data_IF_310913310439
#
_entry.id   IF_310913310439
#
_cell.length_a   1.000
_cell.length_b   1.000
_cell.length_c   1.000
_cell.angle_alpha   90.00
_cell.angle_beta   90.00
_cell.angle_gamma   90.00
#
_symmetry.space_group_name_H-M   'P 1'
#
loop_
_entity.id
_entity.type
_entity.pdbx_description
1 polymer ?
#
# COMPACT_ATOMS: atom_id res chain seq x y z
N UNK A 1 -52.23 34.66 -12.02
CA UNK A 1 -51.11 35.57 -12.41
C UNK A 1 -50.05 34.87 -11.52
N UNK A 2 -48.50 34.79 -11.89
CA UNK A 2 -47.63 33.89 -11.85
C UNK A 2 -46.72 35.63 -11.33
N UNK A 3 -45.48 35.68 -10.62
CA UNK A 3 -44.48 36.26 -10.70
C UNK A 3 -43.75 36.16 -9.72
N UNK A 4 -42.42 35.82 -10.18
CA UNK A 4 -41.33 34.71 -10.55
C UNK A 4 -39.81 34.84 -9.86
N UNK A 5 -39.63 33.76 -9.81
CA UNK A 5 -37.63 34.17 -10.12
C UNK A 5 -36.86 34.22 -8.91
N UNK A 6 -36.13 33.34 -8.01
CA UNK A 6 -34.94 33.95 -7.72
C UNK A 6 -34.10 32.68 -8.63
N UNK A 7 -33.05 33.25 -8.65
CA UNK A 7 -32.23 32.38 -9.18
C UNK A 7 -30.81 32.90 -8.31
N UNK A 8 -29.90 31.65 -7.73
CA UNK A 8 -28.68 31.94 -7.39
C UNK A 8 -28.64 30.67 -6.38
N UNK A 9 -27.58 29.77 -6.95
CA UNK A 9 -25.99 30.02 -7.24
C UNK A 9 -26.20 28.17 -7.75
N UNK A 10 -26.02 28.05 -9.06
CA UNK A 10 -25.19 26.75 -9.82
C UNK A 10 -24.05 27.31 -10.60
N UNK A 11 -22.88 26.98 -9.38
CA UNK A 11 -21.06 27.27 -9.87
C UNK A 11 -21.04 25.61 -10.18
N UNK A 12 -21.01 24.55 -9.20
CA UNK A 12 -20.55 23.66 -9.25
C UNK A 12 -20.49 22.60 -10.64
N UNK A 13 -21.44 22.97 -11.22
CA UNK A 13 -22.02 21.65 -12.20
C UNK A 13 -21.65 21.97 -13.56
N UNK A 14 -20.33 22.78 -13.52
CA UNK A 14 -19.63 22.70 -14.94
C UNK A 14 -19.09 22.05 -15.49
N UNK A 15 -18.01 22.03 -14.53
CA UNK A 15 -17.12 21.13 -14.73
C UNK A 15 -16.33 19.76 -14.91
N UNK A 16 -17.55 19.03 -14.65
CA UNK A 16 -17.93 18.03 -14.70
C UNK A 16 -18.68 17.52 -16.39
N UNK A 17 -18.94 18.06 -17.00
CA UNK A 17 -19.15 17.98 -18.27
C UNK A 17 -18.45 17.84 -19.62
N UNK A 18 -17.27 17.24 -19.37
CA UNK A 18 -16.35 17.75 -20.64
C UNK A 18 -15.45 16.20 -20.43
N UNK A 19 -15.25 15.29 -19.25
CA UNK A 19 -14.56 14.28 -19.26
C UNK A 19 -15.31 12.85 -18.87
N UNK A 20 -15.96 12.49 -20.02
CA UNK A 20 -16.80 10.86 -19.71
C UNK A 20 -15.92 10.00 -19.25
N UNK A 21 -16.25 9.79 -18.37
CA UNK A 21 -15.38 8.56 -16.82
C UNK A 21 -15.40 7.45 -18.42
N UNK A 22 -14.20 7.24 -18.47
CA UNK A 22 -14.05 6.36 -18.88
C UNK A 22 -14.13 4.72 -18.69
N UNK A 23 -15.31 3.99 -18.71
CA UNK A 23 -15.29 2.56 -17.99
C UNK A 23 -14.32 1.96 -17.73
N UNK A 24 -13.54 1.64 -18.71
CA UNK A 24 -12.53 0.56 -18.57
C UNK A 24 -11.36 1.12 -17.30
N UNK A 25 -11.75 2.04 -16.97
CA UNK A 25 -10.44 2.59 -15.86
C UNK A 25 -11.16 2.95 -14.44
N UNK A 26 -12.90 2.73 -14.43
CA UNK A 26 -13.26 2.34 -12.65
C UNK A 26 -12.84 3.60 -11.71
N UNK A 27 -13.48 4.73 -12.45
CA UNK A 27 -12.72 5.58 -12.08
C UNK A 27 -13.53 6.43 -11.10
N UNK A 28 -13.87 6.50 -9.79
CA UNK A 28 -14.35 7.40 -8.75
C UNK A 28 -13.82 8.16 -8.61
N UNK A 29 -14.18 9.61 -8.51
CA UNK A 29 -13.85 10.81 -8.66
C UNK A 29 -13.96 11.17 -7.31
N UNK A 30 -12.69 11.79 -5.91
CA UNK A 30 -13.21 12.60 -4.76
C UNK A 30 -13.35 14.21 -5.03
N UNK A 31 -14.56 13.95 -4.37
CA UNK A 31 -15.50 15.23 -4.04
C UNK A 31 -15.53 16.07 -2.94
N UNK A 32 -15.70 14.95 -1.91
CA UNK A 32 -15.52 15.94 -0.72
C UNK A 32 -14.66 16.36 -0.30
N UNK A 33 -14.31 17.87 -0.32
CA UNK A 33 -13.34 18.75 0.54
C UNK A 33 -12.92 18.81 1.99
N UNK A 34 -13.66 18.26 2.80
CA UNK A 34 -13.49 17.83 3.95
C UNK A 34 -12.48 16.25 3.86
N UNK A 35 -12.86 15.04 3.54
CA UNK A 35 -12.14 14.07 3.26
C UNK A 35 -10.94 14.42 2.84
N UNK A 36 -10.80 15.54 1.66
CA UNK A 36 -9.30 15.83 1.14
C UNK A 36 -8.80 16.47 1.84
N UNK A 37 -9.15 17.27 2.70
CA UNK A 37 -8.30 18.13 3.65
C UNK A 37 -7.60 16.66 4.79
N UNK A 38 -8.12 16.24 5.10
CA UNK A 38 -8.21 15.34 5.93
C UNK A 38 -6.88 14.01 5.60
N UNK A 39 -6.96 13.63 4.13
CA UNK A 39 -6.24 12.87 3.53
C UNK A 39 -5.03 13.72 3.66
N UNK A 40 -4.94 14.83 3.23
CA UNK A 40 -3.60 15.70 2.91
C UNK A 40 -3.26 16.13 4.09
N UNK A 41 -3.60 16.08 5.37
CA UNK A 41 -3.04 16.97 6.94
C UNK A 41 -2.43 15.04 7.27
N UNK A 42 -3.32 13.88 6.94
CA UNK A 42 -2.64 12.54 7.26
C UNK A 42 -1.05 12.61 6.48
N UNK A 43 -1.00 13.11 5.63
CA UNK A 43 -0.07 13.02 4.62
C UNK A 43 0.95 13.39 5.27
N UNK A 44 0.28 14.64 5.49
CA UNK A 44 1.90 16.05 6.36
C UNK A 44 2.68 16.56 5.03
N UNK A 45 2.45 16.87 3.74
CA UNK A 45 3.72 17.07 3.34
C UNK A 45 3.94 18.57 3.51
N UNK A 46 5.91 18.40 3.45
CA UNK A 46 6.19 19.40 3.78
C UNK A 46 7.34 19.71 2.72
N UNK A 47 8.01 21.07 2.66
CA UNK A 47 8.41 21.85 1.78
C UNK A 47 9.82 21.27 1.77
N UNK A 48 10.21 20.87 0.38
CA UNK A 48 11.85 20.56 0.19
C UNK A 48 11.41 18.81 0.26
N UNK A 49 10.49 18.51 0.64
CA UNK A 49 10.08 16.89 0.51
C UNK A 49 9.66 16.57 -0.73
N UNK A 50 10.11 15.29 -1.74
CA UNK A 50 9.61 14.59 -3.03
C UNK A 50 8.36 13.61 -2.85
N UNK A 51 7.13 14.77 -3.33
CA UNK A 51 5.98 13.68 -3.19
C UNK A 51 5.69 13.45 -4.97
N UNK A 52 5.20 12.21 -4.92
CA UNK A 52 4.25 11.70 -6.33
C UNK A 52 3.45 11.51 -5.77
N UNK A 53 2.29 11.75 -6.83
CA UNK A 53 0.96 11.24 -6.47
C UNK A 53 0.75 10.30 -7.74
N UNK A 54 0.04 8.92 -7.60
CA UNK A 54 -0.06 8.16 -8.91
C UNK A 54 -1.86 8.17 -8.92
N UNK A 55 -1.97 8.41 -10.44
CA UNK A 55 -3.45 8.52 -10.75
C UNK A 55 -4.12 9.50 -10.17
N UNK A 56 -3.54 11.02 -10.24
CA UNK A 56 -4.07 12.12 -10.11
C UNK A 56 -5.85 12.48 -10.73
N UNK A 57 -6.52 11.89 -11.57
CA UNK A 57 -7.55 12.07 -12.08
C UNK A 57 -7.96 13.47 -12.85
N UNK A 58 -8.78 13.91 -11.92
CA UNK A 58 -9.18 15.79 -12.17
C UNK A 58 -8.22 16.64 -11.49
N UNK A 59 -7.44 15.85 -10.43
CA UNK A 59 -6.81 17.05 -9.64
C UNK A 59 -7.12 16.98 -8.00
N UNK A 60 -8.29 15.78 -7.28
CA UNK A 60 -8.45 16.32 -6.48
C UNK A 60 -7.62 16.67 -5.32
N UNK A 61 -6.39 15.57 -4.99
CA UNK A 61 -5.53 15.80 -4.57
C UNK A 61 -4.25 16.39 -4.70
N UNK A 62 -4.25 16.29 -6.40
CA UNK A 62 -2.95 16.97 -6.40
C UNK A 62 -3.34 18.89 -6.29
N UNK A 63 -4.15 19.24 -6.30
CA UNK A 63 -4.69 20.80 -6.16
C UNK A 63 -4.12 21.37 -4.60
N UNK A 64 -4.88 20.12 -3.39
CA UNK A 64 -4.49 20.80 -2.02
C UNK A 64 -2.53 20.48 -1.90
N UNK A 65 -2.38 19.29 -2.46
CA UNK A 65 -1.02 19.31 -1.86
C UNK A 65 -0.24 20.15 -2.67
N UNK A 66 -0.09 20.78 -3.86
CA UNK A 66 0.18 21.81 -4.24
C UNK A 66 0.38 23.04 -3.83
N UNK A 67 -0.82 22.81 -2.76
CA UNK A 67 -1.17 24.36 -1.60
C UNK A 67 0.02 24.44 -0.61
N UNK A 68 0.94 23.20 -0.37
CA UNK A 68 1.69 22.79 0.64
C UNK A 68 3.27 22.57 0.53
N UNK A 69 3.27 22.57 -1.12
CA UNK A 69 4.83 22.22 -1.20
C UNK A 69 4.82 22.93 -2.52
N UNK A 70 6.08 22.86 -3.06
CA UNK A 70 6.65 23.97 -3.76
C UNK A 70 6.59 22.83 -5.45
N UNK A 71 6.58 22.07 -5.63
CA UNK A 71 6.76 21.10 -6.50
C UNK A 71 5.70 19.67 -6.84
N UNK A 72 4.85 18.86 -7.00
CA UNK A 72 4.58 17.64 -7.27
C UNK A 72 4.72 17.01 -8.20
N UNK A 73 5.05 15.51 -8.41
CA UNK A 73 5.28 15.02 -9.15
C UNK A 73 3.88 13.86 -9.43
N UNK A 74 3.43 13.86 -10.96
CA UNK A 74 2.26 12.89 -11.26
C UNK A 74 2.82 11.91 -12.23
N UNK A 75 2.36 10.59 -11.52
CA UNK A 75 2.28 9.55 -12.70
C UNK A 75 1.13 8.85 -13.41
N UNK A 76 0.32 9.36 -14.41
CA UNK A 76 -0.78 9.41 -15.39
C UNK A 76 -0.79 8.55 -16.65
N UNK A 77 -1.81 7.59 -16.96
CA UNK A 77 -2.32 7.25 -18.17
C UNK A 77 -3.27 7.57 -19.01
N UNK A 78 -4.12 8.01 -18.43
CA UNK A 78 -5.08 8.94 -19.12
C UNK A 78 -4.26 10.05 -20.02
N UNK A 79 -4.22 10.04 -21.59
CA UNK A 79 -3.68 11.30 -22.41
C UNK A 79 -4.83 12.25 -22.35
N UNK A 80 -5.81 12.28 -22.10
CA UNK A 80 -6.35 13.47 -22.04
C UNK A 80 -6.19 14.16 -20.42
N UNK A 81 -6.49 13.32 -19.83
CA UNK A 81 -6.28 14.07 -18.52
C UNK A 81 -4.73 14.40 -18.14
N UNK A 82 -3.82 13.74 -18.74
CA UNK A 82 -2.28 14.18 -18.78
C UNK A 82 -2.66 15.76 -19.81
N UNK A 83 -3.24 16.64 -20.65
CA UNK A 83 -3.42 17.64 -21.49
C UNK A 83 -3.90 18.38 -20.66
N UNK A 84 -5.20 18.33 -19.84
CA UNK A 84 -5.54 18.60 -18.91
C UNK A 84 -4.67 19.24 -17.63
N UNK A 85 -4.05 18.18 -16.65
CA UNK A 85 -3.05 18.58 -15.78
C UNK A 85 -1.95 19.79 -16.11
N UNK A 86 -1.51 19.37 -17.71
CA UNK A 86 -0.27 20.36 -18.18
C UNK A 86 -1.17 21.70 -18.55
N UNK A 87 -1.93 21.55 -18.71
CA UNK A 87 -2.97 22.93 -18.82
C UNK A 87 -3.24 23.76 -17.91
N UNK A 88 -3.28 23.11 -16.93
CA UNK A 88 -3.86 23.46 -15.66
C UNK A 88 -2.64 24.11 -14.66
N UNK A 89 -1.71 23.53 -14.72
CA UNK A 89 -0.49 23.85 -13.60
C UNK A 89 0.98 24.00 -14.57
N UNK A 90 1.73 24.58 -14.45
CA UNK A 90 3.14 25.44 -15.11
C UNK A 90 4.04 24.12 -14.73
N UNK A 91 4.99 23.86 -15.54
CA UNK A 91 5.61 22.74 -15.21
C UNK A 91 6.37 22.74 -14.03
N UNK A 92 6.56 24.19 -13.73
CA UNK A 92 7.94 24.20 -12.36
C UNK A 92 6.85 23.76 -11.16
N UNK A 93 5.98 23.35 -11.30
CA UNK A 93 4.71 23.52 -10.12
C UNK A 93 4.36 21.60 -10.23
N UNK A 94 4.53 20.93 -11.30
CA UNK A 94 3.92 19.78 -11.19
C UNK A 94 4.86 19.20 -12.51
N UNK A 95 5.21 18.41 -12.22
CA UNK A 95 6.03 17.54 -13.52
C UNK A 95 5.22 16.32 -13.83
N UNK A 96 4.24 16.30 -15.02
CA UNK A 96 3.74 14.69 -15.81
C UNK A 96 4.30 13.41 -16.01
N UNK A 97 4.93 12.41 -15.57
CA UNK A 97 5.20 11.64 -16.16
C UNK A 97 3.80 10.31 -16.84
N UNK A 98 3.73 10.49 -18.64
CA UNK A 98 2.73 9.97 -18.91
C UNK A 98 3.23 7.95 -18.51
N UNK A 99 2.56 7.09 -18.58
CA UNK A 99 2.88 5.84 -18.13
C UNK A 99 1.85 5.03 -17.34
N UNK A 100 2.25 3.83 -17.21
CA UNK A 100 1.85 2.79 -16.66
C UNK A 100 2.20 2.79 -15.11
N UNK A 101 1.81 3.26 -13.91
CA UNK A 101 2.03 3.10 -12.61
C UNK A 101 2.80 1.44 -12.54
N UNK A 102 2.34 0.69 -12.75
CA UNK A 102 2.99 -1.08 -12.83
C UNK A 102 4.06 -0.80 -13.28
N UNK A 103 4.79 0.09 -14.42
CA UNK A 103 6.17 0.17 -15.10
C UNK A 103 7.11 0.88 -14.81
N UNK A 104 6.67 2.60 -14.13
CA UNK A 104 7.42 3.22 -13.45
C UNK A 104 7.90 2.93 -12.71
N UNK A 105 9.81 3.36 -12.21
CA UNK A 105 10.62 3.41 -11.80
C UNK A 105 10.79 4.18 -10.76
N UNK A 106 10.11 4.54 -9.73
CA UNK A 106 9.98 5.38 -8.71
C UNK A 106 11.05 5.27 -7.74
N UNK A 107 12.35 4.74 -8.07
CA UNK A 107 13.76 5.51 -7.59
C UNK A 107 14.12 5.98 -8.27
N UNK A 108 14.12 5.97 -9.66
CA UNK A 108 14.92 7.14 -10.85
C UNK A 108 14.12 8.50 -10.23
N UNK A 109 13.28 9.04 -9.34
CA UNK A 109 12.79 10.23 -8.93
C UNK A 109 14.06 10.76 -8.57
N UNK A 110 14.52 11.83 -8.87
CA UNK A 110 15.40 12.31 -7.77
C UNK A 110 14.91 13.15 -6.54
N UNK A 111 15.11 12.71 -5.68
CA UNK A 111 15.17 12.67 -4.37
C UNK A 111 15.63 13.74 -3.20
N UNK A 112 16.15 15.04 -2.94
CA UNK A 112 17.07 15.80 -2.38
C UNK A 112 16.39 15.46 -0.74
N UNK A 113 15.68 14.63 -0.47
CA UNK A 113 14.78 14.05 0.98
C UNK A 113 14.18 12.93 0.63
N UNK A 114 13.17 12.75 1.78
CA UNK A 114 12.68 11.58 1.75
C UNK A 114 11.25 11.73 0.43
N UNK A 115 11.16 10.24 -0.05
CA UNK A 115 10.31 10.30 -1.33
C UNK A 115 8.81 9.80 -0.53
N UNK A 116 7.63 11.33 -0.84
CA UNK A 116 6.49 10.30 -0.59
C UNK A 116 5.45 10.20 -1.50
N UNK A 117 4.80 8.89 -1.67
CA UNK A 117 4.09 8.33 -3.05
C UNK A 117 2.33 8.29 -2.13
N UNK A 118 2.10 8.95 -2.73
CA UNK A 118 0.11 8.98 -2.61
C UNK A 118 -0.33 9.14 -3.34
N UNK A 119 -1.77 7.99 -3.38
CA UNK A 119 -2.50 7.99 -4.55
C UNK A 119 -4.29 7.43 -4.16
N UNK A 120 -5.20 8.02 -4.84
CA UNK A 120 -6.56 6.86 -5.03
C UNK A 120 -6.21 6.16 -5.95
N UNK A 121 -5.81 4.91 -5.76
CA UNK A 121 -5.41 3.54 -6.70
C UNK A 121 -6.50 2.76 -7.15
N UNK A 122 -6.87 2.89 -8.36
CA UNK A 122 -7.72 2.00 -9.05
C UNK A 122 -7.77 0.54 -8.74
N UNK A 123 -9.12 0.25 -8.35
CA UNK A 123 -9.02 -1.44 -6.96
C UNK A 123 -8.71 -2.42 -8.00
N UNK A 124 -8.62 -2.40 -8.87
CA UNK A 124 -7.88 -3.69 -9.84
C UNK A 124 -6.93 -3.57 -10.43
N UNK A 125 -6.10 -2.83 -9.99
CA UNK A 125 -4.33 -2.72 -10.12
C UNK A 125 -3.57 -2.06 -8.18
N UNK A 126 -4.39 -2.31 -7.67
CA UNK A 126 -4.04 -1.57 -6.25
C UNK A 126 -3.12 -3.07 -5.64
N UNK A 127 -3.19 -4.04 -5.66
CA UNK A 127 -2.10 -4.97 -4.79
C UNK A 127 -1.01 -5.34 -5.50
N UNK A 128 -1.07 -5.53 -6.72
CA UNK A 128 0.54 -5.59 -7.79
C UNK A 128 1.03 -4.38 -7.86
N UNK A 129 0.34 -3.05 -7.48
CA UNK A 129 1.31 -1.81 -7.68
C UNK A 129 2.01 -1.90 -6.16
N UNK A 130 0.93 -2.28 -4.76
CA UNK A 130 1.53 -2.38 -3.55
C UNK A 130 3.03 -2.93 -3.96
N UNK A 131 3.18 -4.16 -4.12
CA UNK A 131 4.60 -5.11 -4.16
C UNK A 131 5.34 -4.46 -5.46
N UNK A 132 5.31 -3.91 -6.31
CA UNK A 132 5.60 -3.05 -7.66
C UNK A 132 6.77 -1.63 -6.29
N UNK A 133 6.14 -1.37 -5.86
CA UNK A 133 6.36 -0.29 -4.92
C UNK A 133 7.87 -0.56 -3.95
N UNK A 134 7.51 -1.96 -3.53
CA UNK A 134 8.47 -2.27 -2.33
C UNK A 134 9.88 -2.34 -3.18
N UNK A 135 9.63 -2.50 -4.50
CA UNK A 135 11.17 -2.55 -5.34
C UNK A 135 11.92 -1.27 -4.98
N UNK A 136 11.18 0.03 -4.55
CA UNK A 136 11.89 1.58 -4.28
C UNK A 136 11.89 2.03 -3.00
N UNK A 137 11.53 0.97 -1.72
CA UNK A 137 11.66 0.91 -0.47
C UNK A 137 12.75 1.49 -0.06
N UNK A 138 13.87 1.60 -0.55
CA UNK A 138 15.15 2.37 -0.14
C UNK A 138 15.18 3.57 0.17
N UNK A 139 14.41 4.42 -0.72
CA UNK A 139 14.61 5.78 -1.08
C UNK A 139 13.23 6.24 -0.94
N UNK A 140 12.00 5.43 -0.59
CA UNK A 140 10.76 5.73 -0.14
C UNK A 140 10.49 5.72 1.58
N UNK A 141 10.00 6.96 2.03
CA UNK A 141 9.84 7.19 3.47
C UNK A 141 8.38 6.71 3.51
N UNK A 142 7.37 7.56 3.37
CA UNK A 142 6.22 6.60 3.66
C UNK A 142 4.95 6.85 2.26
N UNK A 143 3.87 6.00 2.53
CA UNK A 143 3.04 6.40 1.80
C UNK A 143 1.72 6.21 1.87
N UNK A 144 0.79 6.39 1.44
CA UNK A 144 -0.51 6.84 1.59
C UNK A 144 -1.51 6.60 0.22
N UNK A 145 -2.71 5.74 0.32
CA UNK A 145 -3.32 5.16 -0.50
C UNK A 145 -4.89 5.11 -0.29
N UNK A 146 -5.47 5.35 -0.56
CA UNK A 146 -7.21 4.96 -0.99
C UNK A 146 -7.51 3.96 -1.69
N UNK A 147 -7.87 2.86 -0.91
CA UNK A 147 -8.24 1.40 -1.41
C UNK A 147 -10.04 1.19 -1.04
N UNK A 148 -9.99 0.12 -1.50
CA UNK A 148 -11.26 -0.06 -0.77
C UNK A 148 -11.23 -1.18 0.40
N UNK A 149 -12.14 -0.43 1.58
CA UNK A 149 -12.09 -1.36 2.86
C UNK A 149 -11.93 -2.70 3.14
N UNK A 150 -12.25 -3.63 2.69
CA UNK A 150 -12.28 -4.69 2.60
C UNK A 150 -10.40 -5.28 2.66
N UNK A 151 -10.22 -4.33 0.92
CA UNK A 151 -8.50 -4.88 0.86
C UNK A 151 -7.88 -4.34 2.04
N UNK A 152 -7.70 -3.06 2.54
CA UNK A 152 -7.34 -2.68 3.84
C UNK A 152 -7.07 -3.39 5.03
N UNK A 153 -8.79 -3.73 5.16
CA UNK A 153 -8.78 -4.53 6.11
C UNK A 153 -7.72 -5.79 6.10
N UNK A 154 -7.96 -6.50 5.02
CA UNK A 154 -7.14 -7.61 4.74
C UNK A 154 -5.38 -7.11 5.02
N UNK A 155 -5.03 -5.63 4.27
CA UNK A 155 -3.77 -5.86 4.53
C UNK A 155 -3.35 -5.29 6.15
N UNK A 156 -4.30 -4.77 6.75
CA UNK A 156 -4.06 -4.32 8.33
C UNK A 156 -4.11 -5.99 9.10
N UNK A 157 -4.87 -6.87 8.90
CA UNK A 157 -5.40 -7.50 9.81
C UNK A 157 -4.54 -8.71 10.05
N UNK A 158 -4.18 -8.86 11.51
CA UNK A 158 -3.60 -9.89 12.45
C UNK A 158 -4.04 -11.02 12.27
N UNK A 159 -2.78 -12.08 12.62
CA UNK A 159 -2.64 -13.25 12.59
C UNK A 159 -3.94 -13.66 13.67
N UNK A 160 -4.65 -15.12 13.05
CA UNK A 160 -5.85 -15.13 13.40
C UNK A 160 -7.48 -15.06 13.30
N UNK A 161 -7.02 -13.34 12.82
CA UNK A 161 -8.29 -13.15 12.03
C UNK A 161 -9.05 -13.66 10.92
N UNK A 162 -9.89 -13.54 10.42
CA UNK A 162 -10.56 -14.13 9.06
C UNK A 162 -10.08 -13.14 8.47
N UNK A 163 -9.91 -12.15 8.41
CA UNK A 163 -9.18 -11.55 7.23
C UNK A 163 -8.12 -11.55 6.61
N UNK A 164 -6.95 -11.71 7.82
CA UNK A 164 -5.67 -12.69 7.50
C UNK A 164 -5.70 -13.40 6.79
N UNK A 165 -4.53 -13.39 5.81
CA UNK A 165 -4.68 -14.11 4.82
C UNK A 165 -3.05 -13.86 3.67
N UNK A 166 -2.57 -14.64 2.81
CA UNK A 166 -1.35 -14.62 1.80
C UNK A 166 -0.98 -12.86 1.22
N UNK A 167 -2.16 -12.18 1.51
CA UNK A 167 -1.89 -10.63 0.72
C UNK A 167 -1.63 -9.74 2.53
N UNK A 168 -1.81 -10.13 3.77
CA UNK A 168 -1.02 -9.55 4.75
C UNK A 168 0.30 -10.13 4.99
N UNK A 169 -0.23 -11.61 4.88
CA UNK A 169 1.41 -11.47 5.36
C UNK A 169 2.70 -11.19 4.35
N UNK A 170 2.51 -11.32 3.32
CA UNK A 170 2.98 -10.70 1.89
C UNK A 170 3.32 -9.08 2.07
N UNK A 171 2.07 -8.78 2.51
CA UNK A 171 2.58 -6.84 2.22
C UNK A 171 2.92 -6.63 4.13
N UNK A 172 2.71 -7.51 5.02
CA UNK A 172 3.37 -6.81 5.99
C UNK A 172 5.14 -7.73 6.14
N UNK A 173 5.13 -8.19 5.52
CA UNK A 173 6.82 -8.54 5.40
C UNK A 173 7.69 -7.41 4.33
N UNK A 174 6.94 -6.60 3.72
CA UNK A 174 7.51 -5.64 3.23
C UNK A 174 7.36 -4.36 3.94
N UNK A 175 6.65 -3.84 4.42
CA UNK A 175 5.41 -2.62 5.83
C UNK A 175 5.01 -2.61 6.59
N UNK A 176 5.37 -1.50 7.31
CA UNK A 176 4.77 -1.28 8.25
C UNK A 176 3.09 -0.74 7.75
N UNK A 177 1.90 -1.07 8.04
CA UNK A 177 0.86 -0.43 7.58
C UNK A 177 -0.39 -0.35 8.60
N UNK A 178 -1.05 0.54 8.10
CA UNK A 178 -1.70 1.34 9.47
C UNK A 178 -3.07 1.81 8.13
N UNK A 179 -4.09 1.57 8.85
CA UNK A 179 -5.30 2.04 8.53
C UNK A 179 -5.85 3.17 8.85
N UNK A 180 -6.43 4.51 8.49
CA UNK A 180 -5.90 5.26 9.53
C UNK A 180 -7.54 6.45 9.54
N UNK A 181 -8.41 6.12 8.46
CA UNK A 181 -9.82 6.12 8.28
C UNK A 181 -10.12 5.69 7.13
N UNK A 182 -11.63 5.54 7.18
CA UNK A 182 -12.62 4.84 6.31
C UNK A 182 -13.16 6.02 5.62
N UNK A 183 -13.82 6.10 4.25
CA UNK A 183 -14.01 7.05 3.33
C UNK A 183 -15.57 6.73 2.89
N UNK A 184 -16.69 7.55 3.27
CA UNK A 184 -17.69 6.88 2.39
C UNK A 184 -18.00 6.78 1.11
N UNK A 185 -19.11 6.20 0.51
CA UNK A 185 -19.22 6.28 -1.24
C UNK A 185 -19.33 7.31 -1.68
N UNK A 186 -20.56 8.50 -0.66
CA UNK A 186 -20.95 9.73 -1.17
C UNK A 186 -19.62 10.81 -1.04
N UNK A 187 -18.31 10.30 -0.96
CA UNK A 187 -17.48 11.38 -1.29
C UNK A 187 -17.08 11.52 -2.34
N UNK A 188 -17.43 10.60 -3.10
CA UNK A 188 -16.98 10.29 -4.35
C UNK A 188 -18.39 10.36 -5.78
N UNK A 189 -17.93 11.00 -7.13
CA UNK A 189 -18.73 11.10 -7.94
C UNK A 189 -18.13 10.89 -9.38
N UNK A 190 -18.43 9.13 -9.65
CA UNK A 190 -19.87 8.66 -9.16
C UNK A 190 -19.02 8.53 -7.92
N UNK A 191 -20.30 7.69 -7.37
CA UNK A 191 -20.22 7.16 -5.92
C UNK A 191 -19.78 5.22 -6.26
N UNK A 192 -18.67 4.73 -5.22
CA UNK A 192 -18.70 3.01 -5.53
C UNK A 192 -19.58 3.04 -4.75
N UNK A 193 -19.65 1.45 -5.25
CA UNK A 193 -20.36 0.62 -4.40
C UNK A 193 -19.73 0.02 -2.81
N UNK A 194 -18.78 0.30 -2.81
CA UNK A 194 -17.97 -0.02 -1.26
C UNK A 194 -17.62 0.83 -0.83
N UNK A 195 -17.17 0.83 0.69
CA UNK A 195 -16.30 1.93 1.31
C UNK A 195 -15.15 1.71 1.04
N UNK A 196 -14.59 2.89 0.76
CA UNK A 196 -12.84 3.32 0.61
C UNK A 196 -12.25 2.99 2.36
N UNK A 197 -11.14 3.27 1.97
CA UNK A 197 -10.04 3.30 3.58
C UNK A 197 -8.79 4.37 3.09
N UNK A 198 -8.23 4.74 3.68
CA UNK A 198 -6.92 5.54 3.65
C UNK A 198 -5.69 4.74 4.73
N UNK A 199 -4.82 3.86 4.05
CA UNK A 199 -3.84 3.35 4.80
C UNK A 199 -2.63 4.08 4.13
N UNK A 200 -1.94 3.92 5.44
CA UNK A 200 -0.33 4.22 5.79
C UNK A 200 0.58 2.98 5.63
N UNK A 201 1.60 3.39 4.76
CA UNK A 201 2.34 2.03 4.67
C UNK A 201 3.75 2.71 4.85
N UNK A 202 4.69 2.33 5.59
CA UNK A 202 6.19 2.81 5.65
C UNK A 202 6.99 1.51 5.48
N UNK A 203 7.73 1.99 4.25
CA UNK A 203 8.76 0.29 4.02
C UNK A 203 9.10 -0.28 5.00
N UNK A 204 9.55 -1.37 5.31
CA UNK A 204 10.66 -2.02 6.79
C UNK A 204 12.29 -2.10 6.25
N UNK A 205 12.85 -1.24 7.29
CA UNK A 205 14.25 -1.26 7.10
C UNK A 205 14.56 -3.02 7.37
N UNK A 206 14.60 -3.71 6.19
CA UNK A 206 15.33 -5.40 6.49
C UNK A 206 17.18 -5.17 6.98
N UNK A 207 17.62 -3.77 7.17
CA UNK A 207 19.23 -3.97 7.54
C UNK A 207 19.43 -3.86 8.64
N UNK A 208 18.37 -2.42 9.53
CA UNK A 208 18.73 -2.38 11.31
C UNK A 208 18.68 -3.26 11.68
N UNK A 209 20.12 -3.45 12.18
CA UNK A 209 20.41 -4.58 13.31
C UNK A 209 20.25 -2.80 14.52
N UNK A 210 19.35 -3.61 15.89
CA UNK A 210 19.43 -2.58 16.46
C UNK A 210 20.41 -3.16 17.60
N UNK A 211 22.08 -2.53 18.36
CA UNK A 211 23.02 -2.51 18.72
C UNK A 211 21.80 -2.54 20.15
N UNK A 212 21.92 -3.64 20.95
CA UNK A 212 21.32 -3.89 22.28
C UNK A 212 21.58 -2.65 23.02
N UNK A 213 22.55 -1.46 23.08
CA UNK A 213 22.57 -0.70 23.73
C UNK A 213 22.34 0.50 23.27
N UNK A 214 20.88 1.06 23.82
CA UNK A 214 21.16 2.20 24.30
C UNK A 214 20.49 3.28 23.07
N UNK A 215 18.94 2.85 22.74
CA UNK A 215 18.15 4.26 22.45
C UNK A 215 17.22 4.62 22.77
N UNK A 216 16.79 5.67 23.37
CA UNK A 216 15.53 6.03 23.82
C UNK A 216 14.92 6.50 22.69
N UNK A 217 13.26 5.16 22.44
CA UNK A 217 12.07 5.65 22.02
C UNK A 217 11.63 7.30 21.74
N UNK A 218 11.51 7.51 20.06
CA UNK A 218 10.69 8.57 19.70
C UNK A 218 9.64 8.33 20.56
N UNK A 219 9.39 9.34 21.60
CA UNK A 219 8.16 9.55 22.01
C UNK A 219 6.67 9.53 21.24
N UNK A 220 5.66 9.22 21.68
CA UNK A 220 4.05 8.40 21.71
C UNK A 220 3.41 9.27 21.33
N UNK A 221 3.96 10.81 20.33
CA UNK A 221 3.13 11.87 20.10
C UNK A 221 3.23 11.53 18.28
N UNK A 222 4.41 10.80 17.87
CA UNK A 222 3.97 9.96 16.46
C UNK A 222 3.84 8.63 16.45
N UNK A 223 2.95 8.35 16.06
CA UNK A 223 2.77 7.46 14.95
C UNK A 223 2.30 6.38 16.27
N UNK A 224 1.03 5.71 16.98
CA UNK A 224 0.25 5.14 17.47
C UNK A 224 0.45 3.52 17.68
N UNK A 225 0.85 3.14 18.16
CA UNK A 225 0.51 1.50 18.51
C UNK A 225 1.92 0.65 17.55
N UNK A 226 2.76 0.63 18.32
CA UNK A 226 4.22 -0.47 17.77
C UNK A 226 3.50 -1.58 18.33
N UNK A 227 2.91 -2.98 16.94
CA UNK A 227 3.30 -4.21 17.08
C UNK A 227 4.64 -4.86 17.40
N UNK A 228 4.73 -5.37 18.17
CA UNK A 228 6.15 -5.97 18.75
C UNK A 228 6.17 -7.27 17.54
N UNK A 229 6.82 -7.00 16.11
CA UNK A 229 7.19 -7.83 15.44
C UNK A 229 8.86 -7.65 15.66
N UNK A 230 9.33 -9.31 16.24
CA UNK A 230 10.80 -9.87 16.77
C UNK A 230 11.35 -9.35 15.66
N UNK A 231 12.39 -9.21 16.10
CA UNK A 231 13.90 -8.49 15.25
C UNK A 231 13.41 -9.43 13.69
N UNK A 232 13.74 -8.63 12.47
CA UNK A 232 14.77 -8.68 11.50
C UNK A 232 14.27 -10.21 10.79
N UNK A 233 13.54 -10.85 10.87
CA UNK A 233 13.18 -12.16 9.88
C UNK A 233 13.46 -11.79 8.70
N UNK A 234 14.77 -11.77 7.96
CA UNK A 234 14.68 -11.34 6.92
C UNK A 234 14.24 -13.04 5.95
N UNK A 235 13.95 -13.27 4.79
CA UNK A 235 13.40 -14.31 4.21
C UNK A 235 15.10 -14.59 3.08
N UNK A 236 15.78 -15.59 3.51
CA UNK A 236 17.03 -15.63 2.96
C UNK A 236 16.85 -15.13 1.45
N UNK A 237 15.65 -16.35 0.51
CA UNK A 237 15.37 -16.38 -1.09
C UNK A 237 13.46 -15.82 -0.43
N UNK A 238 13.45 -14.50 -0.87
CA UNK A 238 11.81 -13.98 -0.80
C UNK A 238 11.14 -14.93 -2.15
N UNK A 239 11.74 -15.45 -3.10
CA UNK A 239 11.20 -15.98 -4.23
C UNK A 239 9.92 -17.67 -3.08
N UNK A 240 11.12 -18.67 -2.36
CA UNK A 240 11.34 -19.47 -2.29
C UNK A 240 10.05 -19.01 -0.65
N UNK A 241 10.29 -18.04 0.36
CA UNK A 241 9.43 -17.67 1.47
C UNK A 241 7.85 -17.48 0.71
N UNK A 242 7.54 -16.53 -0.43
CA UNK A 242 6.41 -16.55 -1.68
C UNK A 242 5.63 -17.80 -1.76
N UNK A 243 6.09 -19.11 -2.27
CA UNK A 243 6.08 -20.17 -2.07
C UNK A 243 5.85 -20.59 -1.12
N UNK A 244 6.07 -20.37 0.09
CA UNK A 244 5.66 -21.23 1.37
C UNK A 244 4.50 -20.56 1.58
N UNK A 245 4.22 -19.48 1.62
CA UNK A 245 3.13 -18.69 1.93
C UNK A 245 1.98 -18.96 0.49
N UNK A 246 2.24 -18.94 -0.04
CA UNK A 246 0.93 -19.44 -1.20
C UNK A 246 0.98 -20.86 -1.10
N UNK A 247 1.96 -21.87 -0.36
CA UNK A 247 1.01 -23.24 -0.14
C UNK A 247 0.16 -23.37 1.31
N UNK A 248 0.51 -22.62 1.88
CA UNK A 248 0.38 -22.68 3.11
C UNK A 248 -1.28 -22.35 3.11
N UNK A 249 -1.62 -21.19 2.39
CA UNK A 249 -2.86 -20.54 1.92
C UNK A 249 -3.44 -21.16 0.79
N UNK A 250 -2.98 -22.24 0.17
CA UNK A 250 -3.64 -23.33 -0.88
C UNK A 250 -4.92 -23.44 -0.96
N UNK A 251 -5.22 -24.19 0.76
CA UNK A 251 -6.21 -24.52 0.80
C UNK A 251 -6.81 -24.34 2.45
N UNK A 252 -8.20 -23.81 1.56
CA UNK A 252 -8.42 -22.92 2.83
C UNK A 252 -8.76 -23.81 4.07
N UNK A 253 -9.08 -23.62 5.20
CA UNK A 253 -9.50 -24.01 6.29
C UNK A 253 -8.38 -25.60 6.60
N UNK A 254 -7.37 -25.74 5.57
CA UNK A 254 -6.84 -26.73 6.15
C UNK A 254 -5.56 -26.46 6.92
N UNK A 255 -5.36 -27.32 8.17
CA UNK A 255 -4.01 -27.43 8.84
C UNK A 255 -2.73 -27.31 8.02
N UNK A 256 -1.60 -27.05 8.59
CA UNK A 256 -0.36 -26.59 7.73
C UNK A 256 0.17 -27.66 7.55
N UNK A 257 0.43 -28.78 8.36
CA UNK A 257 0.62 -30.33 7.90
C UNK A 257 0.29 -30.74 6.82
N UNK A 258 -1.25 -30.39 6.57
CA UNK A 258 -1.45 -30.94 4.98
C UNK A 258 -1.42 -29.94 3.84
N UNK A 259 -1.52 -28.43 4.15
CA UNK A 259 -1.19 -27.57 3.27
C UNK A 259 0.79 -27.63 2.95
N UNK A 260 1.17 -28.07 3.57
CA UNK A 260 3.04 -27.73 3.42
C UNK A 260 3.83 -29.26 3.47
N UNK A 261 2.80 -30.31 3.34
CA UNK A 261 3.22 -31.89 3.72
C UNK A 261 4.52 -32.14 2.23
N UNK A 262 4.62 -31.21 1.23
CA UNK A 262 5.39 -31.63 0.23
C UNK A 262 6.75 -30.54 0.66
N UNK A 263 6.63 -30.04 1.70
CA UNK A 263 7.67 -29.20 2.10
C UNK A 263 8.35 -29.19 3.52
N UNK A 264 7.58 -29.94 4.67
CA UNK A 264 8.00 -30.53 5.90
C UNK A 264 6.92 -31.21 6.53
N UNK A 265 7.38 -32.09 7.01
CA UNK A 265 6.76 -32.59 8.16
C UNK A 265 6.68 -32.55 9.75
N UNK A 266 5.39 -33.19 10.03
CA UNK A 266 4.98 -32.61 11.50
C UNK A 266 5.98 -32.31 12.84
N UNK A 267 7.16 -33.31 12.66
CA UNK A 267 8.41 -33.57 13.45
C UNK A 267 9.03 -31.80 13.12
N UNK A 268 9.23 -31.41 11.61
CA UNK A 268 9.77 -30.21 11.43
C UNK A 268 9.20 -29.25 11.82
N UNK A 269 8.11 -29.13 11.62
CA UNK A 269 7.02 -28.43 12.40
C UNK A 269 7.13 -27.74 13.91
N UNK A 270 7.06 -28.87 14.50
CA UNK A 270 7.11 -28.92 15.84
C UNK A 270 8.63 -28.55 16.43
N UNK A 271 9.56 -28.80 15.49
CA UNK A 271 10.79 -28.43 15.67
C UNK A 271 11.09 -26.42 15.40
N UNK A 272 10.21 -26.17 14.59
CA UNK A 272 10.43 -24.70 14.36
C UNK A 272 9.00 -24.32 15.00
N UNK A 273 8.49 -24.54 16.76
CA UNK A 273 7.76 -24.05 17.50
C UNK A 273 6.23 -24.03 16.89
N UNK A 274 5.90 -24.41 15.59
CA UNK A 274 4.76 -24.43 14.78
C UNK A 274 4.15 -25.76 15.13
N UNK A 275 2.86 -25.35 15.97
CA UNK A 275 1.91 -26.64 15.84
C UNK A 275 1.03 -26.94 14.87
N UNK A 276 1.55 -28.68 14.40
CA UNK A 276 1.24 -29.07 13.27
C UNK A 276 -0.62 -29.14 13.10
N UNK A 277 -1.42 -28.93 13.94
CA UNK A 277 -2.47 -28.39 13.88
C UNK A 277 -2.92 -26.87 13.69
N UNK A 278 -2.43 -26.40 13.89
CA UNK A 278 -2.80 -24.64 13.36
C UNK A 278 -2.42 -24.95 11.74
N UNK A 279 -4.06 -23.59 11.11
CA UNK A 279 -4.14 -22.80 10.25
C UNK A 279 -2.69 -21.89 9.53
N UNK A 280 -3.16 -21.70 8.16
CA UNK A 280 -2.17 -20.96 7.66
C UNK A 280 -2.35 -19.49 8.63
N UNK A 281 -4.04 -19.25 8.63
CA UNK A 281 -4.22 -17.60 9.50
C UNK A 281 -3.62 -17.62 10.46
N UNK A 282 -3.38 -18.58 10.97
CA UNK A 282 -2.72 -18.67 12.47
C UNK A 282 -1.43 -18.17 12.58
N UNK A 283 -0.43 -18.22 12.12
CA UNK A 283 1.39 -18.18 11.69
C UNK A 283 0.81 -16.54 11.52
N UNK A 284 1.94 -15.61 12.21
CA UNK A 284 2.62 -14.46 11.66
C UNK A 284 3.74 -14.13 10.92
N UNK A 285 4.41 -13.17 10.40
CA UNK A 285 4.97 -13.43 9.22
C UNK A 285 6.52 -13.78 9.88
N UNK A 286 6.91 -13.57 10.64
CA UNK A 286 8.00 -13.89 11.62
C UNK A 286 7.99 -15.34 11.20
N UNK A 287 6.90 -16.08 11.81
CA UNK A 287 7.04 -17.53 11.91
C UNK A 287 7.05 -18.28 10.42
N UNK A 288 6.59 -17.39 9.39
CA UNK A 288 6.80 -18.16 7.35
C UNK A 288 7.84 -17.71 7.31
N UNK A 289 8.66 -16.77 7.75
CA UNK A 289 10.18 -16.14 7.48
C UNK A 289 10.91 -16.91 8.16
N UNK A 290 11.07 -17.60 9.60
CA UNK A 290 11.77 -18.40 9.82
C UNK A 290 11.75 -20.47 9.56
N UNK A 291 10.47 -20.26 9.16
CA UNK A 291 10.16 -21.43 8.41
C UNK A 291 10.84 -21.94 6.66
N UNK A 292 11.03 -20.61 6.45
CA UNK A 292 11.14 -20.51 4.85
C UNK A 292 12.61 -20.99 4.72
N UNK A 293 13.20 -19.57 5.79
CA UNK A 293 14.87 -19.95 6.09
C UNK A 293 15.29 -21.09 6.80
N UNK A 294 14.28 -21.88 7.13
CA UNK A 294 14.52 -23.52 8.03
C UNK A 294 14.32 -24.61 7.02
N UNK A 295 13.26 -24.57 6.07
CA UNK A 295 13.08 -25.49 4.76
C UNK A 295 14.50 -24.84 3.96
N UNK A 296 15.33 -23.97 3.57
CA UNK A 296 16.35 -23.89 2.50
C UNK A 296 17.26 -24.14 2.86
N UNK A 297 17.91 -24.19 4.37
CA UNK A 297 19.30 -24.83 5.09
C UNK A 297 19.22 -26.51 4.44
N UNK A 298 18.40 -27.29 5.13
CA UNK A 298 17.65 -28.52 4.66
C UNK A 298 17.92 -29.15 2.96
N UNK A 299 17.57 -28.08 2.42
CA UNK A 299 17.80 -28.62 1.10
C UNK A 299 19.54 -28.62 0.66
N UNK A 300 20.07 -27.70 1.34
CA UNK A 300 21.36 -27.34 1.08
C UNK A 300 22.17 -28.31 1.18
N UNK A 301 21.82 -29.14 2.74
CA UNK A 301 22.77 -30.08 3.30
C UNK A 301 22.35 -31.04 2.61
N UNK A 302 21.54 -31.67 1.78
CA UNK A 302 21.17 -32.88 0.81
C UNK A 302 21.90 -32.36 -0.05
N UNK A 303 22.50 -31.51 -0.19
CA UNK A 303 23.57 -31.32 -1.99
C UNK A 303 25.05 -31.54 -2.09
N UNK A 304 25.27 -31.76 -0.51
CA UNK A 304 27.14 -31.70 -0.55
C UNK A 304 27.26 -33.50 -0.34
N UNK A 305 27.73 -33.82 -1.61
CA UNK A 305 28.75 -35.42 -1.02
C UNK A 305 29.56 -35.10 0.11
N UNK A 306 29.32 -36.03 1.22
CA UNK A 306 30.48 -36.31 2.15
C UNK A 306 31.93 -37.08 1.17
N UNK A 307 32.86 -35.96 0.89
CA UNK A 307 34.38 -37.13 0.45
C UNK A 307 34.88 -37.17 1.45
#
# INVERSE_FOLDING_TARGET
MANPANKKTSQSSSQLRGHVARKRFGQNFLVSTAIIQEIVDAIAPRAGETVVEIGPGLGALTEPLLARIDHLQVVEIDRDLIARLRQRWPAERLTVHEGDALAFDFSALKSAGPLKIVGNLPYNISSPLLFHLSESAAVVHDMHFMLQKEVVDRMVAEPGSSDFGRLSVMLQYHYHMECLFTVPPDAFEPPPKVMSAIVRLIPRDKRKVLSTDGFKSPSLDDAGGTAQYAQNDTARDEAFFARIVAAAFGQRRKMLRNTLRGFIDEAGLTALGISPTARAEELGVGEYVRLANALKNSQSRCHEPEF
#
